data_IF_094743667858
#
_entry.id   IF_094743667858
#
_cell.length_a   1.000
_cell.length_b   1.000
_cell.length_c   1.000
_cell.angle_alpha   90.00
_cell.angle_beta   90.00
_cell.angle_gamma   90.00
#
_symmetry.space_group_name_H-M   'P 1'
#
loop_
_entity.id
_entity.type
_entity.pdbx_description
1 polymer ?
#
# COMPACT_ATOMS: atom_id res chain seq x y z
N UNK A 1 26.70 -10.75 31.79
CA UNK A 1 27.03 -9.27 32.09
C UNK A 1 25.64 -8.98 32.72
N UNK A 2 25.61 -8.20 34.01
CA UNK A 2 24.55 -8.09 34.52
C UNK A 2 23.52 -6.96 34.13
N UNK A 3 24.31 -5.81 33.86
CA UNK A 3 23.90 -4.24 33.12
C UNK A 3 23.38 -5.06 31.73
N UNK A 4 23.97 -5.39 31.43
CA UNK A 4 23.22 -5.63 29.52
C UNK A 4 21.89 -6.93 30.09
N UNK A 5 21.53 -7.63 30.86
CA UNK A 5 20.56 -8.46 31.73
C UNK A 5 19.52 -7.88 31.74
N UNK A 6 19.77 -6.50 32.21
CA UNK A 6 18.62 -5.56 32.99
C UNK A 6 18.11 -4.90 32.15
N UNK A 7 18.90 -4.37 30.88
CA UNK A 7 18.45 -3.64 30.35
C UNK A 7 17.62 -4.54 29.52
N UNK A 8 17.83 -5.40 28.64
CA UNK A 8 16.90 -6.31 28.06
C UNK A 8 15.87 -6.90 28.73
N UNK A 9 15.28 -6.76 30.14
CA UNK A 9 14.32 -6.96 31.30
C UNK A 9 13.61 -5.83 31.27
N UNK A 10 14.06 -4.69 31.07
CA UNK A 10 13.16 -3.83 31.20
C UNK A 10 12.58 -3.19 29.57
N UNK A 11 13.84 -3.62 28.85
CA UNK A 11 12.92 -3.34 27.37
C UNK A 11 11.41 -4.63 27.19
N UNK A 12 11.47 -5.84 27.39
CA UNK A 12 10.83 -6.61 27.40
C UNK A 12 9.28 -6.57 28.17
N UNK A 13 9.78 -5.84 29.52
CA UNK A 13 8.56 -5.28 30.60
C UNK A 13 7.79 -3.76 29.76
N UNK A 14 8.43 -3.01 29.34
CA UNK A 14 8.16 -2.03 28.55
C UNK A 14 7.26 -2.56 27.23
N UNK A 15 7.56 -3.64 26.60
CA UNK A 15 6.69 -4.11 25.24
C UNK A 15 5.49 -4.49 26.07
N UNK A 16 5.59 -5.39 26.60
CA UNK A 16 4.72 -6.08 27.87
C UNK A 16 3.29 -5.19 28.19
N UNK A 17 4.04 -4.09 29.11
CA UNK A 17 3.35 -2.85 28.79
C UNK A 17 2.46 -2.04 27.87
N UNK A 18 2.60 -1.86 26.57
CA UNK A 18 2.62 -1.34 25.45
C UNK A 18 1.38 -2.02 25.11
N UNK A 19 1.72 -3.52 24.92
CA UNK A 19 1.06 -4.64 24.45
C UNK A 19 -0.46 -4.83 25.00
N UNK A 20 -0.90 -4.46 26.37
CA UNK A 20 -1.33 -4.30 27.39
C UNK A 20 -2.51 -3.57 27.68
N UNK A 21 -2.10 -2.33 27.19
CA UNK A 21 -2.54 -0.76 27.50
C UNK A 21 -2.64 -0.18 26.51
N UNK A 22 -1.71 -0.08 24.97
CA UNK A 22 -2.00 0.06 23.71
C UNK A 22 -1.78 -0.64 22.85
N UNK A 23 -2.21 -2.15 22.93
CA UNK A 23 -2.06 -3.60 21.72
C UNK A 23 -1.90 -2.81 20.37
N UNK A 24 -3.27 -1.88 20.08
CA UNK A 24 -3.33 -1.21 18.54
C UNK A 24 -1.36 -0.29 18.49
N UNK A 25 -1.56 0.75 19.25
CA UNK A 25 -0.13 1.23 18.62
C UNK A 25 1.50 0.07 18.88
N UNK A 26 1.50 -0.49 19.77
CA UNK A 26 2.25 -1.74 19.59
C UNK A 26 2.18 -2.55 18.43
N UNK A 27 0.96 -3.37 18.19
CA UNK A 27 1.21 -4.27 16.95
C UNK A 27 1.65 -3.55 15.95
N UNK A 28 1.35 -1.98 15.41
CA UNK A 28 1.83 -1.34 14.28
C UNK A 28 3.17 -1.50 14.12
N UNK A 29 3.49 -0.97 15.54
CA UNK A 29 5.04 -0.50 15.37
C UNK A 29 5.64 -2.04 15.45
N UNK A 30 5.60 -2.85 15.89
CA UNK A 30 5.86 -4.45 15.92
C UNK A 30 5.81 -4.73 14.09
N UNK A 31 4.67 -4.59 13.72
CA UNK A 31 4.80 -4.73 12.22
C UNK A 31 5.92 -4.01 11.38
N UNK A 32 6.10 -2.64 11.45
CA UNK A 32 7.11 -1.97 10.97
C UNK A 32 8.23 -2.50 11.30
N UNK A 33 8.39 -3.16 12.22
CA UNK A 33 9.92 -3.63 12.66
C UNK A 33 10.33 -4.53 12.93
N UNK A 34 9.19 -5.65 12.30
CA UNK A 34 9.41 -7.33 11.56
C UNK A 34 10.08 -7.15 10.20
N UNK A 35 11.50 -7.59 9.89
CA UNK A 35 11.92 -8.27 8.90
C UNK A 35 11.14 -8.89 7.67
N UNK A 36 11.06 -8.55 6.27
CA UNK A 36 10.52 -8.95 5.20
C UNK A 36 10.44 -10.83 5.57
N UNK A 37 11.19 -11.35 6.10
CA UNK A 37 11.22 -12.81 5.80
C UNK A 37 10.12 -13.64 7.47
N UNK A 38 9.81 -12.78 8.03
CA UNK A 38 9.28 -12.60 9.23
C UNK A 38 7.65 -11.74 9.24
N UNK A 39 7.40 -11.46 7.89
CA UNK A 39 6.14 -10.36 7.26
C UNK A 39 4.64 -11.23 7.87
N UNK A 40 4.92 -12.27 7.29
CA UNK A 40 3.59 -13.21 7.20
C UNK A 40 3.15 -13.21 8.51
N UNK A 41 4.00 -14.09 9.14
CA UNK A 41 4.43 -14.59 10.54
C UNK A 41 3.48 -13.26 11.44
N UNK A 42 4.16 -12.07 11.17
CA UNK A 42 3.86 -10.76 12.43
C UNK A 42 2.57 -10.87 11.81
N UNK A 43 2.05 -10.63 10.57
CA UNK A 43 0.71 -10.20 10.22
C UNK A 43 -0.78 -11.11 10.39
N UNK A 44 -0.33 -13.00 10.71
CA UNK A 44 -1.12 -13.54 11.37
C UNK A 44 -1.10 -13.55 12.58
N UNK A 45 0.09 -13.38 13.40
CA UNK A 45 0.02 -12.97 15.09
C UNK A 45 -1.23 -11.36 15.47
N UNK A 46 -1.15 -10.60 14.13
CA UNK A 46 -1.80 -9.26 14.33
C UNK A 46 -3.46 -9.99 13.80
N UNK A 47 -3.64 -10.72 13.36
CA UNK A 47 -5.23 -11.42 13.41
C UNK A 47 -5.63 -12.10 14.40
N UNK A 48 -4.68 -12.93 15.43
CA UNK A 48 -4.87 -13.50 16.36
C UNK A 48 -5.30 -12.78 17.63
N UNK A 49 -4.81 -11.37 17.21
CA UNK A 49 -5.19 -10.72 18.77
C UNK A 49 -6.39 -9.96 18.40
N UNK A 50 -7.07 -10.67 17.19
CA UNK A 50 -8.15 -9.39 16.71
C UNK A 50 -8.68 -8.65 15.78
N UNK A 51 -7.35 -7.83 15.28
CA UNK A 51 -6.47 -7.14 14.64
C UNK A 51 -7.18 -7.77 12.64
N UNK A 52 -7.89 -6.47 12.09
CA UNK A 52 -8.29 -7.05 10.91
C UNK A 52 -7.54 -6.27 9.87
N UNK A 53 -6.74 -6.65 8.93
CA UNK A 53 -5.40 -6.26 7.92
C UNK A 53 -6.06 -5.91 6.78
N UNK A 54 -6.49 -4.37 6.52
CA UNK A 54 -7.00 -3.54 5.40
C UNK A 54 -6.02 -4.26 4.03
N UNK A 55 -6.77 -4.23 2.93
CA UNK A 55 -5.95 -4.36 1.69
C UNK A 55 -5.28 -2.83 1.61
N UNK A 56 -4.22 -3.13 1.02
CA UNK A 56 -3.79 -2.06 0.06
C UNK A 56 -4.71 -1.13 -0.63
N UNK A 57 -4.47 0.15 -0.14
CA UNK A 57 -5.04 1.40 -1.30
C UNK A 57 -4.13 2.48 -1.15
N UNK A 58 -4.31 3.21 -3.09
CA UNK A 58 -3.57 4.37 -3.41
C UNK A 58 -4.05 5.53 -2.58
N UNK A 59 -5.24 5.66 -1.53
CA UNK A 59 -5.43 7.13 -0.79
C UNK A 59 -5.19 6.57 0.62
N UNK A 60 -5.22 5.88 1.32
CA UNK A 60 -5.58 5.57 2.51
C UNK A 60 -4.02 4.67 2.98
N UNK A 61 -2.94 4.05 2.64
CA UNK A 61 -2.21 3.09 2.60
C UNK A 61 -0.78 4.61 2.66
N UNK A 62 -0.50 4.42 4.14
CA UNK A 62 0.79 5.73 4.37
C UNK A 62 2.71 4.34 4.01
N UNK A 63 3.41 5.45 5.13
CA UNK A 63 4.88 4.70 4.19
C UNK A 63 4.82 3.73 5.52
N UNK A 64 4.09 3.55 6.81
CA UNK A 64 4.16 3.20 7.97
C UNK A 64 2.91 2.53 8.26
N UNK A 65 3.45 1.30 8.91
CA UNK A 65 1.78 0.13 9.55
C UNK A 65 1.06 1.42 10.34
N UNK A 66 -0.29 1.48 9.90
CA UNK A 66 -1.37 2.96 10.73
C UNK A 66 -2.42 2.17 11.69
N UNK A 67 -3.05 2.28 12.08
CA UNK A 67 -4.29 2.13 12.78
C UNK A 67 -5.44 3.00 12.39
N UNK A 68 -6.73 2.34 11.60
CA UNK A 68 -7.89 2.46 11.53
C UNK A 68 -8.29 3.51 12.91
N UNK A 69 -9.10 4.51 12.69
CA UNK A 69 -9.70 5.54 13.86
C UNK A 69 -10.46 4.83 14.58
N UNK A 70 -11.04 3.45 14.52
CA UNK A 70 -11.80 2.18 14.94
C UNK A 70 -11.18 1.52 16.17
N UNK A 71 -9.82 1.76 15.50
CA UNK A 71 -8.57 0.29 16.45
C UNK A 71 -8.46 -0.88 16.09
N UNK A 72 -9.10 -1.28 15.23
CA UNK A 72 -9.57 -2.29 15.04
C UNK A 72 -9.06 -2.97 13.97
N UNK A 73 -8.94 -2.21 12.75
CA UNK A 73 -8.11 -2.31 11.65
C UNK A 73 -6.75 -1.57 11.46
N UNK A 74 -5.84 -2.64 10.93
CA UNK A 74 -4.48 -2.13 10.40
C UNK A 74 -4.07 -1.92 9.22
N UNK A 75 -3.78 -0.19 8.51
CA UNK A 75 -3.48 -0.01 7.27
C UNK A 75 -2.53 -0.58 6.99
N UNK A 76 -2.15 -1.29 6.13
CA UNK A 76 -0.81 -1.53 5.10
C UNK A 76 -0.23 -0.70 4.77
N UNK A 77 1.31 -0.27 4.49
CA UNK A 77 1.65 0.71 3.87
C UNK A 77 2.02 0.52 2.71
N UNK A 78 2.53 1.59 1.90
CA UNK A 78 2.62 1.22 0.53
C UNK A 78 4.28 0.46 -0.09
N UNK A 79 4.78 0.75 1.02
CA UNK A 79 6.12 0.39 1.46
C UNK A 79 6.32 -0.78 1.68
N UNK A 80 5.41 -1.78 1.84
CA UNK A 80 5.17 -3.30 1.97
C UNK A 80 4.94 -3.88 0.47
N UNK A 81 4.89 -3.24 -0.55
CA UNK A 81 5.19 -3.35 -2.39
C UNK A 81 6.55 -4.11 -2.39
N UNK A 82 6.95 -4.99 -2.66
CA UNK A 82 7.80 -4.93 -3.72
C UNK A 82 8.03 -4.30 -4.74
N UNK A 83 9.10 -3.90 -4.90
CA UNK A 83 9.36 -3.30 -6.29
C UNK A 83 8.71 -2.14 -6.41
N UNK A 84 8.23 -0.92 -5.54
CA UNK A 84 7.87 0.12 -5.82
C UNK A 84 9.23 0.77 -4.60
N UNK A 85 9.34 1.79 -5.40
CA UNK A 85 10.72 2.45 -4.94
C UNK A 85 9.96 3.83 -3.98
N UNK A 86 10.97 4.66 -3.53
CA UNK A 86 10.71 5.18 -2.41
C UNK A 86 10.04 6.75 -3.52
N UNK A 87 10.69 6.98 -4.89
CA UNK A 87 10.74 8.19 -5.13
C UNK A 87 9.04 7.68 -6.34
N UNK A 88 8.66 6.80 -6.04
CA UNK A 88 6.97 6.45 -7.03
C UNK A 88 6.31 6.77 -5.67
N UNK A 89 6.51 6.34 -4.71
CA UNK A 89 5.79 6.56 -3.42
C UNK A 89 5.63 7.78 -2.86
N UNK A 90 6.30 8.82 -3.06
CA UNK A 90 6.43 10.70 -2.96
C UNK A 90 5.41 10.80 -4.37
N UNK A 91 5.24 10.13 -5.08
CA UNK A 91 4.55 10.81 -6.21
C UNK A 91 2.86 10.77 -6.06
N UNK A 92 2.62 9.24 -5.71
CA UNK A 92 1.61 9.09 -5.06
C UNK A 92 0.78 10.01 -3.86
N UNK A 93 1.86 10.18 -2.91
CA UNK A 93 1.72 11.36 -2.03
C UNK A 93 1.19 12.71 -2.11
N UNK A 94 1.91 12.98 -3.44
CA UNK A 94 1.55 14.43 -4.00
C UNK A 94 0.59 14.35 -4.73
N UNK A 95 -0.30 13.23 -5.42
CA UNK A 95 -0.82 13.46 -5.85
C UNK A 95 -2.34 13.24 -5.60
N UNK A 96 -2.56 12.35 -4.83
CA UNK A 96 -3.69 11.69 -4.03
C UNK A 96 -4.22 12.79 -2.99
N UNK A 97 -5.59 13.09 -2.96
CA UNK A 97 -6.81 12.08 -3.20
C UNK A 97 -6.92 11.41 -4.58
N UNK A 98 -7.13 10.33 -5.19
CA UNK A 98 -7.57 9.88 -6.62
C UNK A 98 -9.01 9.17 -6.37
N UNK A 99 -9.65 10.10 -7.35
CA UNK A 99 -11.15 9.78 -7.31
C UNK A 99 -11.50 8.64 -8.75
N UNK A 100 -10.27 8.60 -9.42
CA UNK A 100 -11.27 7.50 -10.52
C UNK A 100 -8.98 7.22 -11.46
N UNK A 101 -9.02 6.28 -12.04
CA UNK A 101 -7.67 6.05 -12.59
C UNK A 101 -7.29 7.02 -13.29
N UNK A 102 -7.94 8.10 -14.66
CA UNK A 102 -7.41 8.91 -14.99
C UNK A 102 -7.55 10.06 -14.09
N UNK A 103 -7.60 10.56 -12.84
CA UNK A 103 -6.80 11.49 -11.91
C UNK A 103 -5.95 10.83 -11.47
N UNK A 104 -5.29 9.99 -11.42
CA UNK A 104 -4.17 9.04 -11.06
C UNK A 104 -3.02 9.05 -12.33
N UNK A 105 -3.66 8.40 -13.43
CA UNK A 105 -2.72 8.00 -14.61
C UNK A 105 -2.81 9.86 -14.96
N UNK A 106 -3.29 10.75 -14.97
CA UNK A 106 -3.24 12.41 -15.66
C UNK A 106 -3.25 12.95 -15.06
N UNK A 107 -2.51 12.70 -13.60
CA UNK A 107 -2.19 14.00 -12.54
C UNK A 107 -1.11 14.92 -13.45
N UNK A 108 -1.39 16.02 -13.20
CA UNK A 108 -0.51 17.16 -13.55
C UNK A 108 0.28 17.35 -12.02
N UNK A 109 -0.15 17.16 -11.09
CA UNK A 109 1.16 17.43 -10.11
C UNK A 109 2.42 16.30 -10.00
N UNK A 110 2.00 14.93 -10.51
CA UNK A 110 2.53 14.10 -10.56
C UNK A 110 3.58 13.95 -11.92
N UNK A 111 5.11 13.33 -11.20
CA UNK A 111 6.38 13.22 -12.37
C UNK A 111 5.83 11.52 -12.86
N UNK A 112 5.43 11.24 -14.02
CA UNK A 112 5.51 9.79 -14.33
C UNK A 112 6.80 8.90 -14.64
N UNK A 113 7.82 9.88 -15.06
CA UNK A 113 9.20 9.67 -14.85
C UNK A 113 9.62 8.67 -13.37
N UNK A 114 8.44 9.18 -12.73
CA UNK A 114 8.92 8.17 -11.29
C UNK A 114 8.03 7.10 -10.72
N UNK A 115 7.05 7.15 -12.10
CA UNK A 115 6.32 6.01 -11.64
C UNK A 115 6.37 5.08 -13.27
N UNK A 116 7.23 4.50 -13.37
CA UNK A 116 7.68 4.08 -14.50
C UNK A 116 6.77 2.48 -14.83
N UNK A 117 6.77 1.88 -15.74
CA UNK A 117 5.93 0.98 -16.33
C UNK A 117 5.42 -0.55 -15.09
N UNK A 118 7.17 -0.93 -14.33
CA UNK A 118 6.98 -1.99 -13.40
C UNK A 118 6.24 -0.91 -11.63
N UNK A 119 6.38 0.09 -11.76
CA UNK A 119 5.93 0.43 -10.70
C UNK A 119 4.44 0.53 -10.60
N UNK A 120 3.67 0.79 -11.57
CA UNK A 120 2.58 0.46 -12.26
C UNK A 120 1.84 -0.74 -12.05
N UNK A 121 2.60 -1.78 -12.10
CA UNK A 121 2.64 -2.71 -12.63
C UNK A 121 2.63 -3.80 -11.03
N UNK A 122 3.72 -3.02 -10.01
CA UNK A 122 3.44 -3.72 -9.04
C UNK A 122 2.05 -2.93 -8.26
N UNK A 123 1.78 -1.86 -8.65
CA UNK A 123 0.71 -1.37 -7.97
C UNK A 123 -0.96 -2.01 -8.78
N UNK A 124 -1.05 -2.17 -9.38
CA UNK A 124 -2.29 -2.99 -9.96
C UNK A 124 -2.13 -4.90 -9.28
N UNK A 125 -1.22 -5.42 -9.23
CA UNK A 125 -0.92 -6.65 -9.27
C UNK A 125 -1.32 -6.64 -7.21
N UNK A 126 -0.79 -5.81 -6.67
CA UNK A 126 -0.88 -5.99 -5.60
C UNK A 126 -2.43 -5.37 -4.95
N UNK A 127 -3.35 -5.23 -6.01
CA UNK A 127 -4.83 -4.46 -5.63
C UNK A 127 -4.58 -2.68 -4.60
N UNK A 128 -3.67 -2.17 -4.55
CA UNK A 128 -3.74 -0.81 -4.16
C UNK A 128 -4.57 0.20 -5.27
N UNK A 129 -4.26 -0.25 -6.66
CA UNK A 129 -5.10 0.60 -7.73
C UNK A 129 -6.85 0.11 -7.62
N UNK A 130 -6.93 -1.13 -7.10
CA UNK A 130 -8.40 -1.64 -7.28
C UNK A 130 -9.32 -0.95 -7.23
N UNK A 131 -9.34 0.14 -5.55
CA UNK A 131 -10.58 1.31 -5.47
C UNK A 131 -10.54 2.06 -6.91
N UNK A 132 -9.57 2.35 -7.75
CA UNK A 132 -9.61 2.92 -9.05
C UNK A 132 -10.16 2.57 -9.98
N UNK A 133 -10.82 0.99 -10.00
CA UNK A 133 -11.42 0.07 -11.14
C UNK A 133 -12.55 0.59 -10.69
N UNK A 134 -13.37 0.90 -12.16
CA UNK A 134 -14.42 0.86 -12.31
C UNK A 134 -15.36 -0.42 -13.23
N UNK A 135 -16.62 0.51 -13.42
CA UNK A 135 -17.19 -0.70 -14.61
C UNK A 135 -16.58 -0.51 -16.41
N UNK A 136 -15.54 0.09 -16.69
CA UNK A 136 -15.52 -0.10 -17.57
C UNK A 136 -14.33 -1.37 -17.86
N UNK A 137 -13.65 -1.59 -16.82
CA UNK A 137 -12.71 -3.00 -17.04
C UNK A 137 -13.78 -4.31 -17.09
N UNK A 138 -13.57 -5.49 -17.84
CA UNK A 138 -13.78 -6.56 -17.22
C UNK A 138 -13.30 -7.52 -16.29
N UNK A 139 -12.11 -6.87 -15.64
CA UNK A 139 -11.55 -7.80 -14.52
C UNK A 139 -10.31 -7.25 -14.44
N UNK A 140 -9.93 -7.73 -12.82
CA UNK A 140 -8.37 -7.38 -12.93
C UNK A 140 -7.28 -7.51 -14.24
N UNK A 141 -7.36 -8.16 -15.02
CA UNK A 141 -6.37 -8.57 -16.04
C UNK A 141 -6.62 -7.65 -17.00
N UNK A 142 -8.04 -7.15 -17.54
CA UNK A 142 -8.19 -5.74 -18.35
C UNK A 142 -7.50 -4.74 -17.88
N UNK A 143 -7.75 -4.58 -16.71
CA UNK A 143 -7.40 -3.12 -16.22
C UNK A 143 -5.82 -3.68 -15.86
N UNK A 144 -5.65 -4.45 -15.29
CA UNK A 144 -3.85 -4.57 -15.42
C UNK A 144 -3.28 -4.02 -16.84
N UNK A 145 -3.60 -4.63 -17.88
CA UNK A 145 -3.25 -4.30 -19.40
C UNK A 145 -3.48 -2.98 -19.82
N UNK A 146 -4.36 -2.30 -19.53
CA UNK A 146 -4.59 -0.96 -19.60
C UNK A 146 -3.66 -0.12 -18.87
N UNK A 147 -3.44 -0.33 -17.43
CA UNK A 147 -2.64 0.39 -16.46
C UNK A 147 -1.22 0.35 -16.89
N UNK A 148 -1.04 -0.91 -17.06
CA UNK A 148 0.57 -1.41 -16.91
C UNK A 148 1.19 -2.26 -17.69
N UNK A 149 0.50 -3.14 -18.48
CA UNK A 149 1.33 -3.54 -19.70
C UNK A 149 1.59 -2.92 -21.22
N UNK A 150 0.48 -2.19 -21.05
CA UNK A 150 0.41 -1.72 -22.55
C UNK A 150 1.01 0.04 -22.22
N UNK A 151 0.65 0.15 -20.85
CA UNK A 151 1.21 1.71 -20.71
C UNK A 151 2.55 2.58 -22.15
N UNK A 152 1.78 3.41 -22.88
CA UNK A 152 2.92 3.93 -23.79
C UNK A 152 3.74 4.93 -22.89
N UNK A 153 4.45 5.40 -23.31
CA UNK A 153 5.89 6.43 -23.03
C UNK A 153 5.50 7.97 -23.09
N UNK A 154 4.50 8.47 -23.52
CA UNK A 154 3.26 9.64 -23.59
C UNK A 154 2.22 9.82 -22.65
N UNK A 155 1.69 10.68 -21.96
CA UNK A 155 0.07 10.88 -20.99
C UNK A 155 -0.59 10.61 -22.16
N UNK A 156 -0.62 11.44 -23.17
CA UNK A 156 -1.35 11.21 -24.46
C UNK A 156 -1.96 10.17 -24.67
N UNK A 157 -0.97 9.26 -25.21
CA UNK A 157 -0.73 7.78 -25.18
C UNK A 157 -1.69 6.63 -24.19
N UNK A 158 -1.61 7.27 -22.91
CA UNK A 158 -2.10 5.96 -22.05
C UNK A 158 -3.60 6.38 -22.10
N UNK A 159 -4.47 7.87 -22.28
CA UNK A 159 -5.40 7.87 -22.19
C UNK A 159 -5.91 7.46 -23.83
N UNK A 160 -5.44 7.19 -24.80
CA UNK A 160 -5.52 6.74 -26.60
C UNK A 160 -5.88 5.27 -26.00
N UNK A 161 -5.12 4.67 -24.73
CA UNK A 161 -5.10 3.04 -24.61
C UNK A 161 -6.12 3.03 -23.55
N UNK A 162 -6.57 3.63 -22.65
CA UNK A 162 -7.61 3.52 -21.94
C UNK A 162 -8.90 3.38 -22.40
N UNK A 163 -8.99 4.17 -22.99
CA UNK A 163 -10.24 4.29 -24.56
C UNK A 163 -10.14 3.02 -25.42
N UNK A 164 -9.34 2.57 -25.61
CA UNK A 164 -8.97 1.35 -26.60
C UNK A 164 -9.54 0.23 -25.91
N UNK A 165 -9.26 -0.23 -24.13
CA UNK A 165 -9.32 -1.23 -23.30
C UNK A 165 -10.57 -1.27 -22.66
N UNK A 166 -11.62 0.00 -22.68
CA UNK A 166 -12.52 0.18 -22.13
C UNK A 166 -13.74 -0.35 -22.79
N UNK A 167 -14.97 -1.15 -22.26
CA UNK A 167 -15.81 -1.39 -22.80
C UNK A 167 -16.60 -0.61 -23.80
N UNK A 168 -17.48 -1.00 -24.57
CA UNK A 168 -18.26 -0.28 -25.09
C UNK A 168 -19.44 0.41 -25.08
N UNK A 169 -19.42 1.69 -24.79
CA UNK A 169 -20.97 1.80 -24.54
C UNK A 169 -20.69 1.95 -23.03
N UNK A 170 -19.14 2.87 -22.47
CA UNK A 170 -19.26 3.17 -20.85
C UNK A 170 -18.51 4.88 -21.40
#
# INVERSE_FOLDING_TARGET
>A
NKSHAVSYSMISFQCAWLLTYYPECWMAAFLDKEPETRKEKAIAIAKQFGFEIEPLNINTSGRVWEISEDGKRLIQPLTSIKGLGDAAIDQIFIGRPFDSIESFLFNEEMRYSKLNKKSLDVLVRSGTLTPLMDQRFTGMKHFWSAVAVDRPRKIKNLEENIELYAPEGH
#
